data_IF_835562327882
#
_entry.id   IF_835562327882
#
_cell.length_a   1.000
_cell.length_b   1.000
_cell.length_c   1.000
_cell.angle_alpha   90.00
_cell.angle_beta   90.00
_cell.angle_gamma   90.00
#
_symmetry.space_group_name_H-M   'P 1'
#
loop_
_entity.id
_entity.type
_entity.pdbx_description
1 polymer ?
#
# COMPACT_ATOMS: atom_id res chain seq x y z
N UNK A 1 13.11 18.31 25.03
CA UNK A 1 12.19 19.11 26.33
C UNK A 1 11.31 17.84 25.90
N UNK A 2 10.35 17.18 26.56
CA UNK A 2 9.05 16.53 26.59
C UNK A 2 8.35 17.18 26.12
N UNK A 3 7.61 16.95 24.62
CA UNK A 3 6.56 16.95 24.08
C UNK A 3 5.54 17.23 24.85
N UNK A 4 4.19 18.44 24.69
CA UNK A 4 3.45 18.28 25.26
C UNK A 4 1.87 18.56 24.82
N UNK A 5 1.28 18.03 25.04
CA UNK A 5 -0.51 17.52 24.82
C UNK A 5 -1.27 18.23 25.31
N UNK A 6 -2.33 18.71 24.82
CA UNK A 6 -3.61 19.31 25.17
C UNK A 6 -4.82 18.58 24.97
N UNK A 7 -5.75 17.74 25.71
CA UNK A 7 -6.60 17.05 26.06
C UNK A 7 -7.80 17.83 26.63
N UNK A 8 -8.66 18.02 25.74
CA UNK A 8 -10.32 18.86 25.66
C UNK A 8 -11.33 17.62 25.63
N UNK A 9 -11.55 17.27 26.68
CA UNK A 9 -12.60 16.21 27.51
C UNK A 9 -13.30 16.45 28.61
N UNK A 10 -14.73 16.76 28.15
CA UNK A 10 -15.64 16.56 29.33
C UNK A 10 -15.85 15.49 30.35
N UNK A 11 -15.74 14.64 30.15
CA UNK A 11 -15.64 12.77 30.58
C UNK A 11 -14.46 13.13 31.31
N UNK A 12 -14.21 13.10 32.73
CA UNK A 12 -12.98 13.72 33.34
C UNK A 12 -12.31 12.05 34.25
N UNK A 13 -13.44 10.92 33.19
CA UNK A 13 -12.76 9.68 33.56
C UNK A 13 -11.91 9.35 32.52
N UNK A 14 -12.66 9.88 31.45
CA UNK A 14 -11.88 8.91 29.54
C UNK A 14 -10.73 10.03 29.41
N UNK A 15 -10.60 11.39 30.01
CA UNK A 15 -9.68 12.61 30.42
C UNK A 15 -9.01 12.37 31.19
N UNK A 16 -8.86 11.70 32.28
CA UNK A 16 -7.52 10.63 33.12
C UNK A 16 -6.75 9.43 32.28
N UNK A 17 -8.32 8.77 32.06
CA UNK A 17 -7.11 7.49 31.10
C UNK A 17 -6.33 7.73 30.09
N UNK A 18 -6.98 8.67 29.16
CA UNK A 18 -5.96 8.92 28.06
C UNK A 18 -4.92 9.87 28.92
N UNK A 19 -4.95 10.79 29.28
CA UNK A 19 -3.96 11.16 30.48
C UNK A 19 -2.93 10.41 30.93
N UNK A 20 -2.71 9.26 31.36
CA UNK A 20 -2.23 8.41 32.59
C UNK A 20 -1.16 7.45 30.95
N UNK A 21 -1.98 7.20 30.44
CA UNK A 21 -1.61 6.45 28.99
C UNK A 21 -0.40 7.13 28.41
N UNK A 22 -0.62 8.67 28.09
CA UNK A 22 0.01 9.41 27.19
C UNK A 22 1.38 10.06 28.11
N UNK A 23 0.99 9.91 29.41
CA UNK A 23 2.15 10.21 31.04
C UNK A 23 3.23 9.27 30.69
N UNK A 24 2.25 7.70 31.07
CA UNK A 24 3.67 6.44 30.47
C UNK A 24 4.52 6.50 29.28
N UNK A 25 3.80 6.86 28.22
CA UNK A 25 4.65 6.95 26.98
C UNK A 25 5.79 8.31 27.03
N UNK A 26 5.93 8.97 27.87
CA UNK A 26 7.06 9.83 28.09
C UNK A 26 6.18 11.59 27.89
N UNK A 27 5.09 11.63 27.60
CA UNK A 27 4.77 13.24 26.82
C UNK A 27 4.44 14.09 28.63
N UNK A 28 4.37 15.20 28.22
CA UNK A 28 3.39 15.97 29.33
C UNK A 28 2.20 16.39 28.82
N UNK A 29 1.21 16.33 29.89
CA UNK A 29 -0.41 16.22 29.46
C UNK A 29 -0.84 17.35 30.54
N UNK A 30 -1.45 18.16 29.70
CA UNK A 30 -2.96 19.18 30.54
C UNK A 30 -3.98 19.08 29.90
N UNK A 31 -5.07 18.99 30.30
CA UNK A 31 -5.96 18.49 30.59
C UNK A 31 -7.12 19.76 30.39
N UNK A 32 -8.17 19.80 29.53
CA UNK A 32 -9.34 21.27 29.44
C UNK A 32 -10.74 20.15 29.65
N UNK A 33 -11.65 20.70 30.25
CA UNK A 33 -12.90 20.33 29.91
C UNK A 33 -13.78 20.82 29.45
N UNK A 34 -13.64 22.17 28.84
CA UNK A 34 -14.26 23.04 27.74
C UNK A 34 -13.49 23.73 27.07
N UNK A 35 -14.13 24.43 25.92
CA UNK A 35 -13.35 25.35 24.73
C UNK A 35 -12.33 26.71 25.75
N UNK A 36 -13.33 27.35 26.20
CA UNK A 36 -13.14 28.14 27.14
C UNK A 36 -11.93 28.09 27.31
N UNK A 37 -11.62 26.83 28.31
CA UNK A 37 -10.61 26.60 29.13
C UNK A 37 -9.21 26.14 28.54
N UNK A 38 -9.46 25.48 27.28
CA UNK A 38 -8.81 24.97 26.39
C UNK A 38 -8.23 26.58 25.76
N UNK A 39 -8.73 27.62 25.38
CA UNK A 39 -7.96 28.39 24.51
C UNK A 39 -7.39 29.23 25.48
N UNK A 40 -7.95 29.22 27.00
CA UNK A 40 -6.96 30.49 27.50
C UNK A 40 -5.56 29.25 28.35
N UNK A 41 -5.48 27.76 28.40
CA UNK A 41 -4.34 27.38 28.23
C UNK A 41 -3.32 27.44 26.86
N UNK A 42 -4.08 27.90 25.95
CA UNK A 42 -3.42 28.06 24.48
C UNK A 42 -2.45 28.89 24.60
N UNK A 43 -3.34 30.16 25.21
CA UNK A 43 -2.43 31.32 25.26
C UNK A 43 -1.57 31.73 26.30
N UNK A 44 -1.61 30.76 27.28
CA UNK A 44 -0.44 30.88 28.31
C UNK A 44 0.68 29.67 27.90
N UNK A 45 0.38 28.86 27.23
CA UNK A 45 1.34 27.46 27.23
C UNK A 45 1.39 26.92 25.60
N UNK A 46 2.59 26.70 25.32
CA UNK A 46 2.52 26.09 24.26
C UNK A 46 2.72 24.37 24.08
N UNK A 47 1.80 23.72 22.88
CA UNK A 47 1.62 22.65 23.14
C UNK A 47 1.77 22.13 21.66
N UNK A 48 2.20 20.77 21.54
CA UNK A 48 2.71 20.25 20.39
C UNK A 48 1.57 19.36 19.65
N UNK A 49 0.89 18.73 20.26
CA UNK A 49 -0.67 18.52 20.22
C UNK A 49 -1.63 18.84 20.64
N UNK A 50 -3.00 18.56 19.96
CA UNK A 50 -4.11 18.86 20.80
C UNK A 50 -4.83 17.77 20.47
N UNK A 51 -5.73 17.24 21.23
CA UNK A 51 -6.85 16.32 21.50
C UNK A 51 -8.07 16.43 21.53
N UNK A 52 -9.32 16.95 21.29
CA UNK A 52 -10.10 17.31 21.69
C UNK A 52 -11.76 16.48 21.11
N UNK A 53 -12.46 16.50 22.05
CA UNK A 53 -14.04 15.92 21.86
C UNK A 53 -14.58 17.32 21.17
N UNK A 54 -15.93 16.56 20.42
CA UNK A 54 -16.64 17.11 19.43
C UNK A 54 -17.45 18.12 20.25
N UNK A 55 -18.04 17.66 20.97
CA UNK A 55 -19.23 18.01 22.37
C UNK A 55 -18.27 18.36 23.43
N UNK A 56 -18.53 19.56 23.70
CA UNK A 56 -17.85 20.15 24.82
C UNK A 56 -19.24 20.92 25.76
N UNK A 57 -18.94 20.99 26.63
CA UNK A 57 -20.53 21.57 27.77
C UNK A 57 -20.40 23.09 27.44
N UNK A 58 -19.60 23.73 27.08
CA UNK A 58 -19.14 25.20 26.59
C UNK A 58 -18.42 25.64 25.32
N UNK A 59 -18.99 25.71 24.35
CA UNK A 59 -18.79 25.46 22.49
C UNK A 59 -18.51 24.46 22.11
N UNK A 60 -16.99 23.91 21.42
CA UNK A 60 -17.08 22.86 20.92
C UNK A 60 -15.66 22.73 20.34
N UNK A 61 -15.44 20.98 19.77
CA UNK A 61 -14.05 21.14 19.16
C UNK A 61 -13.99 21.64 17.88
N UNK A 62 -14.73 21.57 16.92
CA UNK A 62 -14.76 22.43 15.85
C UNK A 62 -14.70 24.16 15.95
N UNK A 63 -14.85 24.35 17.07
CA UNK A 63 -15.14 25.91 17.54
C UNK A 63 -13.56 26.43 17.74
N UNK A 64 -12.94 24.99 18.39
CA UNK A 64 -11.93 25.45 19.00
C UNK A 64 -10.73 25.19 17.73
N UNK A 65 -11.26 24.59 16.88
CA UNK A 65 -10.28 24.02 15.70
C UNK A 65 -10.18 25.53 14.73
N UNK A 66 -11.97 25.96 14.84
CA UNK A 66 -11.19 27.21 13.71
C UNK A 66 -10.75 28.61 14.18
N UNK A 67 -10.56 28.40 15.88
CA UNK A 67 -10.01 29.14 16.49
C UNK A 67 -8.67 29.46 16.34
N UNK A 68 -7.97 28.20 16.78
CA UNK A 68 -6.65 27.87 16.29
C UNK A 68 -6.35 28.37 14.84
N UNK A 69 -6.72 27.87 13.86
CA UNK A 69 -6.48 28.56 12.27
C UNK A 69 -7.38 29.56 12.58
N UNK A 70 -7.47 30.72 13.22
CA UNK A 70 -7.91 31.90 13.01
C UNK A 70 -6.21 32.29 13.80
N UNK A 71 -6.31 32.17 14.48
CA UNK A 71 -4.84 32.95 15.05
C UNK A 71 -3.38 31.83 14.46
N UNK A 72 -3.76 31.49 13.96
CA UNK A 72 -2.09 30.97 12.72
C UNK A 72 -1.64 29.96 13.62
N UNK A 73 -2.15 29.36 14.44
CA UNK A 73 -1.12 28.32 15.52
C UNK A 73 -1.26 27.11 14.88
N UNK A 74 -0.04 26.70 14.47
CA UNK A 74 0.39 25.10 13.68
C UNK A 74 1.13 24.37 14.76
N UNK A 75 -0.66 23.80 15.43
CA UNK A 75 -0.36 23.01 16.15
C UNK A 75 -1.40 21.63 15.60
N UNK A 76 -0.90 20.53 15.32
CA UNK A 76 -1.48 19.24 14.90
C UNK A 76 -2.89 19.34 16.10
N UNK A 77 -3.98 18.72 15.15
CA UNK A 77 -5.32 19.09 15.84
C UNK A 77 -6.12 17.92 15.39
N UNK A 78 -6.57 16.70 16.65
CA UNK A 78 -7.09 15.65 16.64
C UNK A 78 -8.62 15.90 17.00
N UNK A 79 -9.72 15.21 16.59
CA UNK A 79 -10.97 15.23 16.99
C UNK A 79 -10.82 13.63 17.67
N UNK A 80 -11.42 13.72 18.93
CA UNK A 80 -12.13 12.47 19.38
C UNK A 80 -13.64 12.77 18.88
N UNK A 81 -14.54 11.57 19.03
CA UNK A 81 -15.99 11.28 18.64
C UNK A 81 -16.80 10.37 18.94
N UNK A 82 -18.11 10.39 19.77
CA UNK A 82 -18.49 9.29 19.53
C UNK A 82 -19.06 8.93 18.08
N UNK A 83 -19.67 7.52 18.18
CA UNK A 83 -20.42 6.37 17.11
C UNK A 83 -21.16 7.77 16.35
N UNK A 84 -21.15 7.78 15.10
CA UNK A 84 -21.92 7.74 14.01
C UNK A 84 -22.22 9.48 13.18
N UNK A 85 -21.30 10.41 13.64
CA UNK A 85 -20.67 11.46 12.98
C UNK A 85 -19.74 11.47 12.37
N UNK A 86 -20.03 10.46 11.18
CA UNK A 86 -18.69 10.54 9.97
C UNK A 86 -18.76 11.84 9.40
N UNK A 87 -19.89 12.34 9.19
CA UNK A 87 -19.60 14.14 9.11
C UNK A 87 -19.13 15.31 9.55
N UNK A 88 -19.00 14.81 11.40
CA UNK A 88 -17.84 15.68 11.92
C UNK A 88 -16.75 15.50 12.16
N UNK A 89 -16.37 14.26 11.92
CA UNK A 89 -14.90 13.71 11.30
C UNK A 89 -14.64 14.30 9.80
N UNK A 90 -15.03 14.30 9.10
CA UNK A 90 -15.73 14.79 7.78
C UNK A 90 -15.68 16.24 8.04
N UNK A 91 -15.92 17.21 8.19
CA UNK A 91 -15.80 18.35 8.89
C UNK A 91 -14.61 19.12 9.18
N UNK A 92 -14.36 18.26 10.08
CA UNK A 92 -12.87 18.85 10.87
C UNK A 92 -11.55 18.40 10.49
N UNK A 93 -11.66 17.54 9.40
CA UNK A 93 -10.62 16.93 8.46
C UNK A 93 -10.61 17.90 7.35
N UNK A 94 -11.96 18.45 7.21
CA UNK A 94 -11.78 19.81 6.16
C UNK A 94 -11.14 21.12 6.65
N UNK A 95 -11.40 20.96 7.88
CA UNK A 95 -11.18 22.24 8.42
C UNK A 95 -9.97 22.50 9.01
N UNK A 96 -8.98 21.14 8.80
CA UNK A 96 -7.92 21.45 8.92
C UNK A 96 -7.18 20.62 9.90
N UNK A 97 -8.33 19.34 10.43
CA UNK A 97 -7.62 18.71 11.36
C UNK A 97 -6.83 17.75 10.98
N UNK A 98 -5.37 16.92 11.37
CA UNK A 98 -4.82 15.77 11.20
C UNK A 98 -5.04 14.51 10.81
N UNK A 99 -6.06 14.38 12.46
CA UNK A 99 -6.82 13.25 12.46
C UNK A 99 -8.14 13.22 13.08
N UNK A 100 -8.36 12.06 13.06
CA UNK A 100 -10.05 11.76 14.17
C UNK A 100 -9.71 10.14 14.59
N UNK A 101 -10.20 10.47 16.13
CA UNK A 101 -10.12 9.04 16.91
C UNK A 101 -11.79 9.27 17.26
N UNK A 102 -12.21 7.64 16.92
CA UNK A 102 -13.79 7.26 17.62
C UNK A 102 -13.59 6.63 19.21
N UNK A 103 -14.75 6.72 19.48
CA UNK A 103 -15.11 6.87 20.75
C UNK A 103 -15.68 5.17 21.01
N UNK A 104 -14.97 4.24 21.59
CA UNK A 104 -14.29 4.07 22.87
C UNK A 104 -12.88 4.20 21.84
N UNK A 105 -12.09 5.45 22.68
CA UNK A 105 -10.26 5.23 22.30
C UNK A 105 -9.99 4.16 22.95
N UNK A 106 -8.91 3.40 21.70
CA UNK A 106 -7.89 2.25 22.35
C UNK A 106 -6.41 3.12 22.58
N UNK A 107 -6.08 1.89 23.78
CA UNK A 107 -4.34 2.51 23.93
C UNK A 107 -3.61 2.66 23.16
N UNK A 108 -3.67 1.65 22.49
CA UNK A 108 -3.03 1.59 21.04
C UNK A 108 -2.71 2.67 19.78
N UNK A 109 -4.25 2.75 19.31
CA UNK A 109 -4.53 3.25 18.14
C UNK A 109 -4.53 4.62 18.36
N UNK A 110 -4.57 5.31 20.14
CA UNK A 110 -4.44 7.04 20.43
C UNK A 110 -2.93 6.50 20.34
N UNK A 111 -1.65 6.07 20.66
CA UNK A 111 -0.34 5.94 20.63
C UNK A 111 0.65 6.07 19.68
N UNK A 112 0.28 4.65 19.06
CA UNK A 112 0.29 4.88 17.37
C UNK A 112 0.37 6.33 16.83
N UNK A 113 -0.86 7.20 17.10
CA UNK A 113 -1.46 8.23 16.53
C UNK A 113 -0.48 9.31 16.91
N UNK A 114 -0.56 9.39 17.87
CA UNK A 114 0.13 10.42 18.61
C UNK A 114 1.37 10.65 17.58
N UNK A 115 2.43 9.19 18.36
CA UNK A 115 4.09 9.27 17.73
C UNK A 115 3.85 9.58 16.26
N UNK A 116 2.98 9.36 15.75
CA UNK A 116 3.13 9.54 14.32
C UNK A 116 2.96 11.38 14.08
N UNK A 117 2.08 12.23 14.98
CA UNK A 117 1.65 13.29 14.67
C UNK A 117 2.89 14.21 15.54
N UNK A 118 3.48 13.91 16.30
CA UNK A 118 4.50 14.32 17.42
C UNK A 118 5.72 14.09 17.06
N UNK A 119 5.70 13.15 15.76
CA UNK A 119 7.62 13.10 14.93
C UNK A 119 7.99 14.53 14.45
N UNK A 120 9.36 14.55 14.89
CA UNK A 120 9.50 15.85 14.32
C UNK A 120 9.22 16.26 13.04
N UNK A 121 8.65 17.49 12.39
CA UNK A 121 9.04 17.88 11.24
C UNK A 121 10.55 18.22 10.70
N UNK A 122 11.12 16.91 11.31
CA UNK A 122 12.53 17.32 10.49
C UNK A 122 12.59 17.16 9.14
N UNK A 123 13.04 18.34 8.60
CA UNK A 123 13.10 18.16 6.92
C UNK A 123 13.60 16.61 6.72
N UNK A 124 12.51 15.89 6.15
CA UNK A 124 12.48 15.10 5.85
C UNK A 124 14.02 14.16 5.29
N UNK A 125 15.15 13.97 6.05
CA UNK A 125 15.56 12.95 6.31
C UNK A 125 14.87 11.99 6.67
N UNK A 126 14.02 11.19 5.53
CA UNK A 126 13.26 9.93 5.62
C UNK A 126 14.62 9.13 6.65
N UNK A 127 14.33 8.53 7.89
CA UNK A 127 14.94 7.56 8.19
C UNK A 127 14.72 6.57 6.92
N UNK A 128 15.24 6.32 6.57
CA UNK A 128 15.29 5.27 5.07
C UNK A 128 14.51 4.05 6.33
N UNK A 129 13.04 4.00 5.98
CA UNK A 129 12.36 2.90 6.30
C UNK A 129 13.56 1.82 5.46
N UNK A 130 13.98 0.81 6.49
CA UNK A 130 15.19 -0.24 6.33
C UNK A 130 14.64 -0.95 5.01
N UNK A 131 14.73 -0.56 3.81
CA UNK A 131 14.23 -1.02 2.46
C UNK A 131 15.28 -1.94 2.31
N UNK A 132 14.52 -3.37 2.64
CA UNK A 132 15.50 -4.38 2.29
C UNK A 132 15.45 -4.39 0.98
N UNK A 133 17.15 -4.37 0.78
CA UNK A 133 17.52 -4.93 -1.06
C UNK A 133 17.60 -6.06 -1.03
N UNK A 134 16.94 -6.30 -1.83
CA UNK A 134 16.99 -7.50 -3.16
C UNK A 134 18.11 -7.85 -3.54
N UNK A 135 18.06 -9.26 -3.50
CA UNK A 135 19.75 -9.82 -3.97
C UNK A 135 19.74 -10.55 -5.61
N UNK A 136 18.22 -11.26 -5.83
CA UNK A 136 18.08 -11.56 -6.68
C UNK A 136 18.38 -10.61 -8.32
N UNK A 137 19.14 -11.48 -9.03
CA UNK A 137 19.55 -10.42 -10.28
C UNK A 137 18.03 -9.66 -10.79
N UNK A 138 17.04 -10.54 -10.98
CA UNK A 138 16.16 -9.60 -11.74
C UNK A 138 15.51 -8.58 -11.12
N UNK A 139 15.76 -8.61 -9.74
CA UNK A 139 15.39 -7.34 -8.69
C UNK A 139 16.56 -6.09 -8.48
N UNK A 140 17.61 -6.72 -8.99
CA UNK A 140 18.93 -6.26 -8.68
C UNK A 140 18.87 -5.56 -10.28
N UNK A 141 18.57 -5.72 -11.30
CA UNK A 141 18.37 -5.33 -12.65
C UNK A 141 17.63 -4.06 -12.22
N UNK A 142 15.91 -4.43 -11.92
CA UNK A 142 14.97 -3.39 -11.30
C UNK A 142 15.61 -1.91 -11.24
N UNK A 143 16.26 -2.51 -9.86
CA UNK A 143 16.59 -0.99 -9.15
C UNK A 143 18.24 -0.07 -9.41
N UNK A 144 18.56 -1.30 -10.39
CA UNK A 144 19.86 -0.66 -11.26
C UNK A 144 19.33 0.35 -12.46
N UNK A 145 18.30 -0.28 -12.97
CA UNK A 145 17.48 0.62 -13.86
C UNK A 145 17.35 1.99 -13.26
N UNK A 146 16.25 1.60 -12.03
CA UNK A 146 16.15 2.76 -11.13
C UNK A 146 17.35 3.84 -10.95
N UNK A 147 18.25 3.60 -10.45
CA UNK A 147 19.46 4.39 -10.14
C UNK A 147 20.13 5.05 -11.68
N UNK A 148 20.08 4.38 -12.44
CA UNK A 148 20.23 4.79 -13.80
C UNK A 148 19.78 5.99 -14.55
N UNK A 149 18.09 5.76 -13.99
CA UNK A 149 17.22 6.69 -14.43
C UNK A 149 16.98 7.59 -13.74
N UNK A 150 17.52 7.75 -12.19
CA UNK A 150 16.83 9.25 -10.84
C UNK A 150 17.73 10.04 -11.18
N UNK A 151 18.76 10.26 -11.96
CA UNK A 151 19.86 11.94 -12.37
C UNK A 151 18.73 12.42 -13.24
N UNK A 152 18.01 11.83 -14.16
CA UNK A 152 16.84 12.57 -15.02
C UNK A 152 15.51 13.30 -14.52
N UNK A 153 15.13 13.97 -15.43
CA UNK A 153 13.66 14.33 -15.18
C UNK A 153 12.78 13.69 -15.81
N UNK A 154 12.74 12.90 -16.70
CA UNK A 154 12.15 11.77 -17.78
C UNK A 154 11.25 10.99 -16.45
N UNK A 155 9.50 11.11 -17.48
CA UNK A 155 8.60 9.91 -16.79
C UNK A 155 9.30 8.61 -16.74
N UNK A 156 8.82 7.85 -15.59
CA UNK A 156 8.90 6.57 -15.37
C UNK A 156 8.18 5.77 -15.28
N UNK A 157 7.80 4.50 -16.26
CA UNK A 157 6.55 3.30 -15.38
C UNK A 157 7.25 2.91 -15.00
N UNK A 158 7.13 2.18 -14.20
CA UNK A 158 6.79 0.83 -13.34
C UNK A 158 5.55 0.16 -12.96
N UNK A 159 6.11 -1.33 -13.70
CA UNK A 159 5.34 -2.44 -14.18
C UNK A 159 5.03 -3.46 -12.93
N UNK A 160 4.52 -3.87 -12.61
CA UNK A 160 4.42 -5.25 -11.89
C UNK A 160 3.48 -5.69 -11.10
N UNK A 161 3.49 -6.86 -10.54
CA UNK A 161 1.93 -7.34 -9.91
C UNK A 161 1.77 -6.34 -8.68
N UNK A 162 0.39 -6.54 -8.04
CA UNK A 162 0.12 -6.34 -6.82
C UNK A 162 1.71 -6.75 -5.57
N UNK A 163 1.49 -5.81 -4.97
CA UNK A 163 2.66 -6.28 -3.40
C UNK A 163 4.20 -6.46 -3.87
N UNK A 164 4.80 -6.35 -4.73
CA UNK A 164 6.24 -6.81 -5.37
C UNK A 164 7.08 -5.07 -4.88
N UNK A 165 6.87 -4.10 -4.40
CA UNK A 165 7.88 -3.58 -3.77
C UNK A 165 7.58 -1.81 -4.77
N UNK A 166 6.78 -1.72 -6.22
CA UNK A 166 7.04 -0.53 -6.68
C UNK A 166 6.88 0.59 -6.54
N UNK A 167 6.36 1.11 -5.31
CA UNK A 167 6.32 1.86 -4.36
C UNK A 167 8.16 2.00 -3.66
N UNK A 168 8.82 1.34 -3.49
CA UNK A 168 10.33 1.20 -3.27
C UNK A 168 11.05 1.49 -4.43
N UNK A 169 11.02 0.75 -5.60
CA UNK A 169 11.59 1.27 -6.57
C UNK A 169 11.29 2.83 -6.84
N UNK A 170 10.29 4.21 -7.12
CA UNK A 170 9.75 4.85 -6.93
C UNK A 170 10.68 6.04 -5.46
N UNK A 171 10.39 5.21 -4.74
CA UNK A 171 11.79 6.08 -4.02
C UNK A 171 12.87 5.88 -4.16
N UNK A 172 13.29 4.45 -4.49
CA UNK A 172 14.92 4.83 -5.11
C UNK A 172 15.16 5.74 -5.97
N UNK A 173 14.06 5.87 -7.08
CA UNK A 173 14.72 7.02 -8.05
C UNK A 173 14.59 8.64 -7.61
N UNK A 174 13.46 8.67 -6.52
CA UNK A 174 13.72 9.94 -5.62
C UNK A 174 14.99 10.61 -4.71
N UNK A 175 15.18 9.30 -4.29
CA UNK A 175 16.50 9.46 -3.41
C UNK A 175 17.68 9.60 -4.16
N UNK A 176 17.83 8.74 -5.44
CA UNK A 176 18.88 8.99 -6.21
C UNK A 176 19.16 10.17 -7.46
N UNK A 177 18.19 11.08 -7.33
CA UNK A 177 17.90 12.20 -8.09
C UNK A 177 18.59 13.26 -7.64
N UNK A 178 18.31 14.37 -8.71
CA UNK A 178 18.89 15.82 -8.54
C UNK A 178 17.73 16.80 -7.33
N UNK A 179 16.45 15.88 -7.03
CA UNK A 179 15.19 16.35 -6.54
C UNK A 179 15.25 15.43 -4.80
N UNK A 180 15.95 14.89 -4.23
CA UNK A 180 16.26 14.23 -3.62
C UNK A 180 15.89 14.41 -2.24
N UNK A 181 16.14 16.05 -1.82
CA UNK A 181 16.32 16.91 -0.99
C UNK A 181 14.44 18.21 -1.12
N UNK A 182 13.67 17.17 -1.71
CA UNK A 182 12.36 18.25 -2.58
C UNK A 182 11.05 17.26 -1.84
N UNK A 183 9.96 17.65 -2.16
CA UNK A 183 9.09 16.75 -1.93
C UNK A 183 9.09 15.49 -2.27
N UNK A 184 8.52 14.28 -1.69
CA UNK A 184 8.04 13.22 -2.57
C UNK A 184 7.00 12.63 -1.91
N UNK A 185 5.64 13.19 -3.13
CA UNK A 185 4.02 13.11 -3.06
C UNK A 185 3.89 11.84 -3.38
N UNK A 186 3.21 10.64 -2.44
CA UNK A 186 2.63 9.03 -3.27
C UNK A 186 1.07 9.29 -2.91
N UNK A 187 0.49 8.91 -4.65
CA UNK A 187 -1.08 9.09 -4.73
C UNK A 187 -1.44 7.72 -5.01
N UNK A 188 -2.45 6.63 -4.48
CA UNK A 188 -3.00 5.71 -4.75
C UNK A 188 -4.47 6.27 -6.12
N UNK A 189 -4.02 6.15 -7.28
CA UNK A 189 -5.34 6.50 -8.01
C UNK A 189 -6.06 6.03 -7.89
N UNK A 190 -5.93 4.51 -7.46
CA UNK A 190 -7.44 3.45 -7.39
C UNK A 190 -8.21 3.69 -5.99
N UNK A 191 -7.44 4.72 -4.46
CA UNK A 191 -8.04 5.07 -3.44
C UNK A 191 -8.81 6.25 -3.84
N UNK A 192 -9.11 6.85 -4.74
CA UNK A 192 -9.62 8.28 -4.77
C UNK A 192 -10.97 7.83 -5.65
N UNK A 193 -12.17 8.27 -5.23
CA UNK A 193 -13.84 7.97 -5.49
C UNK A 193 -13.31 9.52 -6.75
N UNK A 194 -14.05 8.91 -7.99
CA UNK A 194 -13.87 9.47 -9.19
C UNK A 194 -14.44 10.85 -8.99
N UNK A 195 -15.30 11.64 -8.20
CA UNK A 195 -15.86 13.06 -8.18
C UNK A 195 -15.18 13.60 -7.17
N UNK A 196 -13.62 12.99 -6.67
CA UNK A 196 -12.47 13.76 -5.91
C UNK A 196 -11.49 13.68 -6.55
N UNK A 197 -11.27 13.15 -7.66
CA UNK A 197 -10.20 12.72 -8.60
C UNK A 197 -9.70 14.33 -8.84
N UNK A 198 -10.38 15.10 -9.53
CA UNK A 198 -9.96 16.34 -10.18
C UNK A 198 -8.81 17.19 -8.77
N UNK A 199 -9.90 17.57 -8.02
CA UNK A 199 -9.88 18.11 -6.02
C UNK A 199 -8.64 17.85 -6.16
N UNK A 200 -8.52 16.80 -6.39
CA UNK A 200 -6.70 15.67 -5.24
C UNK A 200 -6.14 16.38 -6.01
N UNK A 201 -5.73 16.12 -7.16
CA UNK A 201 -4.87 16.03 -8.35
C UNK A 201 -4.30 17.56 -8.40
N UNK A 202 -5.53 18.46 -8.83
CA UNK A 202 -5.42 20.17 -8.60
C UNK A 202 -5.48 21.03 -8.19
N UNK A 203 -6.07 20.63 -6.85
CA UNK A 203 -6.40 21.45 -6.27
C UNK A 203 -8.23 21.72 -6.77
N UNK A 204 -8.97 22.69 -5.34
CA UNK A 204 -10.04 23.78 -6.32
C UNK A 204 -10.06 25.28 -6.01
N UNK A 205 -10.90 25.77 -6.01
CA UNK A 205 -11.25 27.26 -5.79
C UNK A 205 -12.52 26.97 -4.34
N UNK A 206 -12.61 28.16 -3.59
CA UNK A 206 -13.64 28.08 -2.88
C UNK A 206 -14.94 28.60 -3.39
N UNK A 207 -16.39 27.93 -3.50
CA UNK A 207 -17.29 27.73 -4.12
C UNK A 207 -17.09 26.90 -5.63
N UNK A 208 -15.78 26.06 -5.62
CA UNK A 208 -16.06 24.91 -6.39
C UNK A 208 -17.10 23.97 -6.66
N UNK A 209 -17.55 23.59 -6.05
CA UNK A 209 -18.36 22.85 -5.71
C UNK A 209 -19.18 22.46 -4.62
N UNK A 210 -20.33 22.15 -3.78
CA UNK A 210 -20.92 22.01 -3.04
C UNK A 210 -20.10 21.30 -1.77
N UNK A 211 -19.51 22.41 -0.37
CA UNK A 211 -18.55 21.49 0.57
C UNK A 211 -17.31 22.32 0.28
N UNK A 212 -17.16 23.02 -0.64
CA UNK A 212 -15.83 23.65 -1.46
C UNK A 212 -15.63 25.09 -0.43
N UNK A 213 -15.72 24.89 0.87
CA UNK A 213 -15.94 26.01 2.08
C UNK A 213 -14.20 26.93 1.90
N UNK A 214 -13.36 26.38 1.08
CA UNK A 214 -12.23 27.24 1.21
C UNK A 214 -11.02 26.93 -0.09
N UNK A 215 -9.63 27.53 -0.61
CA UNK A 215 -8.87 27.01 -1.48
C UNK A 215 -8.08 25.90 -1.11
N UNK A 216 -8.06 25.33 -1.58
CA UNK A 216 -7.46 23.40 -1.44
C UNK A 216 -6.56 23.06 -2.35
N UNK A 217 -4.55 23.58 -2.41
CA UNK A 217 -3.46 22.84 -2.96
C UNK A 217 -4.15 21.17 -3.37
N UNK A 218 -4.01 20.99 -4.61
CA UNK A 218 -3.43 19.99 -5.03
C UNK A 218 -2.24 18.98 -4.94
N UNK A 219 -2.26 18.16 -5.38
CA UNK A 219 -0.69 17.00 -5.46
C UNK A 219 0.19 17.40 -5.57
N UNK A 220 -0.03 18.19 -7.30
CA UNK A 220 0.92 18.78 -8.06
C UNK A 220 1.12 19.98 -7.20
N UNK A 221 0.47 20.88 -6.85
CA UNK A 221 0.87 21.81 -5.63
C UNK A 221 2.01 21.28 -4.40
N UNK A 222 1.04 20.50 -3.75
CA UNK A 222 2.27 19.68 -2.68
C UNK A 222 3.44 18.92 -3.17
N UNK A 223 4.00 18.64 -4.37
CA UNK A 223 4.94 17.84 -5.01
C UNK A 223 5.93 19.07 -6.09
N UNK A 224 5.52 19.74 -5.69
CA UNK A 224 6.13 21.00 -6.80
C UNK A 224 7.65 20.94 -6.85
N UNK A 225 8.46 21.30 -7.55
CA UNK A 225 9.94 21.11 -7.46
C UNK A 225 10.14 19.83 -7.02
N UNK A 226 9.88 18.36 -6.71
CA UNK A 226 10.19 17.97 -6.28
C UNK A 226 9.45 16.38 -6.84
N UNK A 227 8.79 15.20 -6.71
CA UNK A 227 8.41 14.12 -7.42
C UNK A 227 6.77 13.50 -6.67
N UNK A 228 6.08 13.46 -7.77
CA UNK A 228 4.47 12.64 -7.61
C UNK A 228 4.93 11.32 -7.87
N UNK A 229 4.73 10.47 -7.50
CA UNK A 229 4.46 8.97 -7.75
C UNK A 229 2.74 8.81 -7.74
N UNK A 230 2.82 7.76 -8.94
CA UNK A 230 0.86 7.62 -8.87
C UNK A 230 1.18 6.17 -8.93
N UNK A 231 0.59 5.31 -8.26
CA UNK A 231 0.22 4.23 -8.01
C UNK A 231 -0.91 3.70 -8.16
N UNK A 232 -0.96 2.98 -9.13
CA UNK A 232 -2.00 2.28 -9.84
C UNK A 232 -2.58 3.25 -10.67
N UNK A 233 -2.28 3.50 -11.55
CA UNK A 233 -2.63 4.98 -12.91
C UNK A 233 -3.08 4.17 -13.56
N UNK A 234 -3.71 2.89 -13.47
CA UNK A 234 -4.81 2.26 -15.04
C UNK A 234 -6.10 2.52 -14.07
N UNK A 235 -6.27 2.58 -12.82
CA UNK A 235 -7.05 3.13 -12.34
C UNK A 235 -8.08 4.17 -12.97
N UNK A 236 -7.18 5.36 -12.85
CA UNK A 236 -6.99 6.61 -13.07
C UNK A 236 -8.48 7.05 -14.34
N UNK A 237 -9.05 7.76 -13.96
CA UNK A 237 -10.51 7.71 -14.86
C UNK A 237 -10.14 8.40 -16.14
N UNK A 238 -10.96 7.95 -16.81
CA UNK A 238 -10.55 8.81 -18.59
C UNK A 238 -10.71 9.99 -18.85
N UNK A 239 -11.19 10.78 -17.94
CA UNK A 239 -11.69 12.30 -18.36
C UNK A 239 -10.35 13.28 -17.97
N UNK A 240 -9.65 12.28 -16.76
CA UNK A 240 -8.82 12.95 -16.05
C UNK A 240 -7.52 12.26 -16.12
N UNK A 241 -7.13 11.19 -17.57
CA UNK A 241 -6.08 10.96 -18.10
C UNK A 241 -5.38 12.73 -18.92
N UNK A 242 -6.41 12.41 -19.27
CA UNK A 242 -6.35 14.06 -20.38
C UNK A 242 -5.94 15.41 -20.03
N UNK A 243 -6.53 15.35 -18.70
CA UNK A 243 -5.91 16.15 -17.63
C UNK A 243 -4.73 16.32 -17.00
N UNK A 244 -3.75 15.06 -16.91
CA UNK A 244 -2.88 14.48 -16.64
C UNK A 244 -1.44 14.79 -17.82
N UNK A 245 -2.27 14.15 -19.20
CA UNK A 245 -1.56 14.71 -20.40
C UNK A 245 -1.05 15.86 -20.10
N UNK A 246 -2.19 16.50 -20.33
CA UNK A 246 -1.82 18.33 -20.43
C UNK A 246 -0.79 18.85 -19.48
N UNK A 247 -0.81 18.56 -18.27
CA UNK A 247 0.21 18.50 -16.99
C UNK A 247 1.44 18.35 -17.40
N UNK A 248 1.62 17.31 -17.54
CA UNK A 248 3.11 16.22 -18.59
C UNK A 248 3.51 17.12 -19.50
N UNK A 249 3.07 17.99 -20.45
CA UNK A 249 3.15 18.51 -21.50
C UNK A 249 3.56 19.74 -21.02
N UNK A 250 2.40 20.70 -20.81
CA UNK A 250 2.32 21.90 -20.68
C UNK A 250 2.96 22.45 -19.54
N UNK A 251 3.42 21.73 -18.40
CA UNK A 251 3.92 22.02 -17.10
C UNK A 251 2.43 23.10 -16.35
N UNK A 252 1.83 22.81 -16.46
CA UNK A 252 0.67 23.68 -16.18
C UNK A 252 -0.91 23.00 -15.59
N UNK A 253 -1.27 23.79 -15.03
CA UNK A 253 -2.79 23.23 -14.64
C UNK A 253 -3.77 24.33 -13.90
N UNK A 254 -5.09 23.88 -14.01
CA UNK A 254 -6.24 24.68 -13.56
C UNK A 254 -6.95 23.76 -11.85
N UNK A 255 -6.93 24.78 -10.83
CA UNK A 255 -7.86 24.04 -10.32
C UNK A 255 -9.15 24.02 -10.30
N UNK A 256 -9.92 22.93 -10.03
CA UNK A 256 -11.27 23.00 -10.28
C UNK A 256 -12.05 24.30 -9.75
N UNK A 257 -12.46 25.11 -10.52
CA UNK A 257 -13.64 26.06 -10.00
C UNK A 257 -12.78 27.33 -9.96
N UNK A 258 -11.54 27.45 -10.95
CA UNK A 258 -10.65 28.74 -11.34
C UNK A 258 -10.50 28.95 -12.76
N UNK A 259 -10.49 30.16 -12.91
CA UNK A 259 -9.75 30.29 -14.28
C UNK A 259 -8.25 30.74 -14.44
N UNK A 260 -7.56 30.56 -13.19
CA UNK A 260 -6.42 30.93 -13.11
C UNK A 260 -5.23 29.82 -13.35
N UNK A 261 -4.52 29.74 -14.20
CA UNK A 261 -3.55 28.82 -14.30
C UNK A 261 -2.05 28.77 -13.47
N UNK A 262 -1.68 27.73 -12.76
CA UNK A 262 -0.63 27.17 -12.23
C UNK A 262 0.20 26.73 -12.50
N UNK A 263 1.50 26.95 -12.87
CA UNK A 263 2.74 26.36 -13.34
C UNK A 263 3.15 24.99 -12.23
N UNK A 264 3.21 24.24 -12.57
CA UNK A 264 3.92 23.26 -12.05
C UNK A 264 5.29 22.44 -12.40
N UNK A 265 6.12 22.55 -11.62
CA UNK A 265 7.84 21.59 -11.94
C UNK A 265 8.11 20.44 -10.76
N UNK A 266 7.05 19.20 -11.48
CA UNK A 266 7.16 18.10 -11.07
C UNK A 266 7.73 16.79 -11.75
N UNK A 267 8.37 16.01 -11.33
CA UNK A 267 8.88 15.00 -12.07
C UNK A 267 7.54 14.01 -11.74
N UNK A 268 7.56 12.94 -12.41
CA UNK A 268 6.21 12.04 -12.76
C UNK A 268 6.95 10.45 -12.83
N UNK A 269 6.71 10.03 -11.57
CA UNK A 269 6.80 8.32 -11.19
C UNK A 269 5.45 7.30 -11.31
N UNK A 270 5.41 6.69 -12.30
CA UNK A 270 4.16 6.12 -12.08
C UNK A 270 3.92 4.67 -12.09
N UNK A 271 2.89 3.87 -11.34
CA UNK A 271 2.74 2.32 -11.27
C UNK A 271 1.86 2.23 -11.60
N UNK A 272 1.71 0.59 -12.34
CA UNK A 272 0.44 -0.25 -12.44
C UNK A 272 0.70 -1.84 -12.33
N UNK A 273 -0.23 -2.61 -11.88
CA UNK A 273 -0.37 -3.81 -12.43
C UNK A 273 -1.02 -4.30 -13.33
N UNK A 274 -1.99 -3.34 -13.89
CA UNK A 274 -2.98 -3.75 -14.77
C UNK A 274 -1.68 -4.12 -16.28
N UNK A 275 -1.86 -4.38 -17.08
CA UNK A 275 -1.95 -4.49 -18.76
C UNK A 275 -2.11 -3.19 -19.66
N UNK A 276 -1.30 -2.14 -19.75
CA UNK A 276 -2.03 -1.12 -20.24
C UNK A 276 -1.90 -1.28 -21.49
N UNK A 277 -1.26 -2.24 -22.42
CA UNK A 277 -1.64 -2.41 -23.48
C UNK A 277 -2.96 -3.14 -24.19
N UNK A 278 -3.87 -3.70 -23.40
CA UNK A 278 -5.07 -4.50 -23.06
C UNK A 278 -5.88 -3.31 -22.77
N UNK A 279 -5.68 -2.81 -21.68
CA UNK A 279 -6.78 -1.25 -21.17
C UNK A 279 -6.90 -0.41 -22.55
N UNK A 280 -5.38 -0.01 -23.12
CA UNK A 280 -5.70 0.53 -24.56
C UNK A 280 -6.73 0.10 -25.49
N UNK A 281 -6.41 -1.15 -25.58
CA UNK A 281 -7.63 -1.71 -26.49
C UNK A 281 -8.98 -1.65 -26.44
N UNK A 282 -8.89 -1.53 -24.64
CA UNK A 282 -10.95 -1.46 -24.55
C UNK A 282 -10.97 0.01 -24.36
N UNK A 283 -10.52 0.95 -24.58
CA UNK A 283 -10.68 2.62 -24.31
C UNK A 283 -10.75 2.73 -22.96
N UNK A 284 -9.77 2.08 -22.20
CA UNK A 284 -10.25 2.34 -20.53
C UNK A 284 -8.98 3.55 -20.28
N UNK A 285 -8.17 3.35 -21.29
CA UNK A 285 -6.68 3.89 -21.24
C UNK A 285 -5.95 4.56 -22.32
N UNK A 286 -5.48 5.87 -22.19
CA UNK A 286 -5.18 6.53 -23.51
C UNK A 286 -3.88 6.47 -23.93
N UNK A 287 -3.43 6.21 -24.98
CA UNK A 287 -2.08 5.79 -25.96
C UNK A 287 -1.29 7.16 -25.50
N UNK A 288 -1.47 8.28 -25.92
CA UNK A 288 -1.14 9.29 -25.67
C UNK A 288 -0.26 9.51 -24.15
N UNK A 289 -1.19 9.31 -23.36
CA UNK A 289 -0.77 9.61 -21.83
C UNK A 289 0.18 8.24 -21.58
N UNK A 290 0.30 7.36 -22.50
CA UNK A 290 0.74 5.71 -21.69
C UNK A 290 2.13 5.97 -22.77
N UNK A 291 2.55 6.66 -23.93
CA UNK A 291 3.57 6.75 -24.03
C UNK A 291 4.47 8.43 -23.28
N UNK A 292 3.61 9.01 -22.76
CA UNK A 292 4.38 10.27 -21.91
C UNK A 292 4.51 9.70 -20.75
N UNK A 293 3.79 8.66 -20.38
CA UNK A 293 4.68 8.28 -18.75
C UNK A 293 5.54 7.54 -18.92
N UNK A 294 5.52 6.53 -20.07
CA UNK A 294 6.18 5.54 -20.50
C UNK A 294 7.66 5.63 -21.28
N UNK A 295 8.38 7.09 -21.10
CA UNK A 295 9.40 7.56 -21.51
C UNK A 295 10.38 6.23 -21.15
N UNK A 296 10.30 5.85 -19.64
CA UNK A 296 11.46 4.94 -19.31
C UNK A 296 10.67 4.06 -18.78
N UNK A 297 10.37 2.65 -18.75
CA UNK A 297 9.67 1.53 -18.26
C UNK A 297 10.85 0.45 -17.12
N UNK A 298 10.52 0.19 -16.13
CA UNK A 298 10.89 -0.47 -15.30
C UNK A 298 9.99 -1.46 -14.80
N UNK A 299 10.47 -2.87 -15.13
CA UNK A 299 9.84 -3.91 -14.79
C UNK A 299 10.35 -4.78 -13.37
N UNK A 300 9.44 -4.23 -12.19
CA UNK A 300 9.47 -4.91 -11.16
C UNK A 300 9.20 -6.68 -10.71
N UNK A 301 9.80 -7.51 -10.98
CA UNK A 301 9.42 -8.53 -10.84
C UNK A 301 8.85 -9.36 -9.42
N UNK A 302 7.53 -10.16 -10.05
CA UNK A 302 7.12 -11.41 -8.57
C UNK A 302 8.18 -11.81 -7.74
N UNK A 303 7.84 -12.14 -6.26
CA UNK A 303 8.07 -12.62 -5.43
C UNK A 303 8.82 -14.17 -5.90
N UNK A 304 7.84 -14.74 -6.71
CA UNK A 304 7.94 -16.19 -7.58
C UNK A 304 9.01 -16.53 -8.26
N UNK A 305 9.12 -14.92 -9.72
CA UNK A 305 10.29 -15.20 -10.23
C UNK A 305 11.34 -14.85 -9.01
N UNK A 306 11.67 -14.61 -8.05
CA UNK A 306 12.72 -14.06 -7.12
C UNK A 306 12.87 -15.27 -6.47
N UNK A 307 13.16 -16.56 -6.19
CA UNK A 307 12.96 -17.30 -4.76
C UNK A 307 13.78 -17.51 -4.07
N UNK A 308 15.44 -16.58 -4.27
CA UNK A 308 16.30 -16.21 -3.66
C UNK A 308 16.24 -15.12 -2.60
N UNK A 309 14.69 -14.51 -3.02
CA UNK A 309 14.31 -13.31 -1.80
C UNK A 309 13.79 -13.70 -1.00
N UNK A 310 13.24 -14.76 -1.18
CA UNK A 310 12.03 -15.37 -0.18
C UNK A 310 12.40 -15.64 1.69
N UNK A 311 13.72 -16.28 1.54
CA UNK A 311 14.39 -16.52 2.88
C UNK A 311 15.13 -15.17 3.41
N UNK A 312 15.73 -14.04 3.01
CA UNK A 312 15.68 -13.08 3.58
C UNK A 312 14.73 -12.02 3.51
N UNK A 313 14.20 -11.87 3.01
CA UNK A 313 12.74 -10.99 2.93
C UNK A 313 12.08 -11.24 4.61
N UNK A 314 11.42 -12.96 4.46
CA UNK A 314 10.86 -13.26 5.57
C UNK A 314 12.07 -13.25 7.20
N UNK A 315 13.33 -13.26 7.48
CA UNK A 315 13.86 -13.33 7.95
C UNK A 315 13.79 -11.49 8.45
N UNK A 316 14.28 -10.98 7.61
CA UNK A 316 14.25 -9.12 7.90
C UNK A 316 12.55 -9.06 8.42
N UNK A 317 11.45 -9.20 7.72
CA UNK A 317 10.43 -9.50 8.06
C UNK A 317 10.44 -9.82 9.84
N UNK A 318 10.89 -11.04 9.87
CA UNK A 318 11.26 -11.54 11.60
C UNK A 318 11.74 -10.75 12.05
N UNK A 319 12.61 -9.86 12.14
CA UNK A 319 13.71 -9.31 12.63
C UNK A 319 13.02 -7.98 13.26
N UNK A 320 12.56 -7.51 12.06
CA UNK A 320 11.28 -6.34 12.33
C UNK A 320 10.47 -6.50 13.30
N UNK A 321 9.34 -7.03 12.83
CA UNK A 321 8.09 -7.20 13.74
C UNK A 321 9.13 -7.71 15.12
N UNK A 322 9.55 -9.00 15.12
CA UNK A 322 10.40 -8.79 16.49
C UNK A 322 10.55 -7.92 17.39
N UNK A 323 11.18 -6.81 17.05
CA UNK A 323 11.07 -5.13 17.24
C UNK A 323 10.16 -4.62 17.49
N UNK A 324 9.15 -4.88 16.65
CA UNK A 324 8.29 -4.13 16.84
C UNK A 324 6.82 -4.29 17.95
N UNK A 325 6.92 -6.14 18.15
CA UNK A 325 6.30 -6.15 18.86
C UNK A 325 6.41 -6.85 20.30
N UNK A 326 7.81 -6.74 20.43
CA UNK A 326 8.29 -6.90 21.54
C UNK A 326 8.23 -8.46 21.80
N UNK A 327 8.23 -9.26 20.86
CA UNK A 327 8.58 -10.61 20.61
C UNK A 327 9.72 -11.55 20.46
N UNK A 328 10.61 -12.00 21.24
CA UNK A 328 11.72 -12.62 20.60
C UNK A 328 11.58 -13.72 19.45
N UNK A 329 11.76 -13.51 18.38
CA UNK A 329 11.81 -15.07 16.93
C UNK A 329 13.15 -15.03 16.94
N UNK A 330 13.54 -16.15 16.81
CA UNK A 330 15.40 -15.66 16.58
C UNK A 330 15.61 -16.86 14.93
N UNK A 331 14.55 -17.44 14.60
CA UNK A 331 14.90 -17.95 13.21
C UNK A 331 12.97 -18.52 12.74
N UNK A 332 13.23 -19.60 11.91
CA UNK A 332 12.39 -20.45 11.26
C UNK A 332 12.61 -21.69 11.65
N UNK A 333 11.74 -22.80 12.00
CA UNK A 333 12.07 -24.04 11.19
C UNK A 333 12.26 -24.48 10.13
N UNK A 334 13.30 -25.81 9.78
CA UNK A 334 13.17 -26.02 8.77
C UNK A 334 12.23 -26.79 8.06
N UNK A 335 11.07 -26.96 8.14
CA UNK A 335 10.07 -26.86 8.11
C UNK A 335 9.15 -25.52 7.45
N UNK A 336 8.85 -24.94 8.02
CA UNK A 336 9.03 -23.49 7.76
C UNK A 336 9.55 -22.96 6.60
N UNK A 337 10.91 -23.23 6.50
CA UNK A 337 11.51 -22.47 5.79
C UNK A 337 11.22 -23.40 4.22
N UNK A 338 10.87 -24.74 3.98
CA UNK A 338 10.76 -25.48 3.18
C UNK A 338 9.24 -24.78 2.78
N UNK A 339 8.52 -24.35 3.59
CA UNK A 339 7.10 -24.05 3.33
C UNK A 339 6.84 -22.60 2.64
N UNK A 340 7.51 -21.94 3.43
CA UNK A 340 8.13 -20.35 2.33
C UNK A 340 8.51 -20.51 1.49
N UNK A 341 9.48 -21.37 0.54
CA UNK A 341 10.13 -21.68 -0.65
C UNK A 341 9.13 -22.10 -1.68
N UNK A 342 8.23 -23.22 -0.88
CA UNK A 342 7.32 -24.04 -2.07
C UNK A 342 6.39 -23.33 -2.53
N UNK A 343 5.94 -21.99 -1.02
CA UNK A 343 4.54 -21.37 -1.40
C UNK A 343 4.94 -20.10 -2.90
N UNK A 344 3.36 -20.12 -3.87
CA UNK A 344 3.46 -19.44 -4.86
C UNK A 344 3.63 -17.59 -4.70
N UNK A 345 3.37 -17.37 -3.51
CA UNK A 345 2.98 -15.85 -2.90
C UNK A 345 2.48 -14.91 -4.15
N UNK A 346 1.19 -15.45 -4.01
CA UNK A 346 0.19 -14.54 -5.06
C UNK A 346 0.33 -12.95 -5.35
N UNK A 347 0.31 -13.05 -3.79
CA UNK A 347 0.16 -11.25 -2.95
C UNK A 347 1.59 -10.47 -2.41
N UNK A 348 2.63 -11.61 -3.44
CA UNK A 348 4.01 -10.75 -3.25
C UNK A 348 4.55 -10.35 -1.82
N UNK A 349 5.32 -9.70 -1.64
CA UNK A 349 6.28 -9.36 -0.47
C UNK A 349 5.20 -8.71 0.40
N UNK A 350 3.75 -8.63 -0.01
CA UNK A 350 3.05 -7.89 1.04
C UNK A 350 1.97 -9.03 1.34
N UNK A 351 2.21 -9.82 0.79
CA UNK A 351 1.62 -11.31 1.52
C UNK A 351 2.59 -12.17 2.21
N UNK A 352 3.81 -11.87 2.02
CA UNK A 352 4.79 -12.35 2.95
C UNK A 352 5.10 -11.75 4.02
N UNK A 353 5.13 -10.43 3.67
CA UNK A 353 5.11 -9.92 5.11
C UNK A 353 3.75 -9.73 6.58
N UNK A 354 2.73 -10.11 5.82
CA UNK A 354 1.47 -10.10 6.24
C UNK A 354 1.45 -11.40 7.35
N UNK A 355 2.15 -12.44 6.58
CA UNK A 355 2.00 -13.80 7.17
C UNK A 355 3.30 -13.98 8.23
N UNK A 356 3.97 -13.14 8.03
CA UNK A 356 5.53 -13.31 8.68
C UNK A 356 5.09 -12.38 10.20
N UNK A 357 4.69 -11.50 9.79
CA UNK A 357 3.91 -10.39 11.15
C UNK A 357 2.76 -11.38 11.81
N UNK A 358 2.49 -11.70 11.57
CA UNK A 358 1.22 -12.67 12.28
C UNK A 358 1.93 -13.97 12.74
N UNK A 359 2.63 -15.12 12.23
CA UNK A 359 3.51 -15.71 12.63
C UNK A 359 4.24 -15.49 14.14
N UNK A 360 5.17 -14.04 13.65
CA UNK A 360 5.86 -13.72 15.03
C UNK A 360 4.94 -13.39 16.03
N UNK A 361 3.32 -12.73 15.74
CA UNK A 361 2.67 -12.51 17.51
C UNK A 361 2.18 -14.17 17.66
N UNK A 362 1.92 -15.19 16.95
CA UNK A 362 1.25 -16.37 17.09
C UNK A 362 2.07 -17.47 17.75
N UNK A 363 3.51 -17.23 17.53
CA UNK A 363 3.97 -18.77 17.39
C UNK A 363 4.86 -18.61 19.31
N UNK A 364 4.55 -19.58 19.84
CA UNK A 364 4.53 -20.06 21.48
C UNK A 364 6.35 -19.64 21.35
N UNK A 365 6.79 -20.52 20.54
CA UNK A 365 8.04 -20.52 20.56
C UNK A 365 9.54 -20.00 20.23
N UNK A 366 10.68 -19.73 20.34
CA UNK A 366 11.64 -18.44 20.13
C UNK A 366 11.84 -19.38 18.55
N UNK A 367 11.72 -20.25 17.96
CA UNK A 367 11.25 -20.60 16.42
C UNK A 367 9.92 -20.52 15.58
N UNK A 368 9.94 -19.49 14.61
CA UNK A 368 8.87 -19.75 13.70
C UNK A 368 8.28 -21.30 13.41
N UNK A 369 7.39 -22.19 13.86
CA UNK A 369 7.02 -23.15 13.11
C UNK A 369 6.12 -22.86 11.44
N UNK A 370 5.87 -24.10 11.18
CA UNK A 370 5.32 -23.95 9.91
C UNK A 370 3.46 -23.95 9.79
N UNK A 371 3.21 -24.30 11.32
CA UNK A 371 2.34 -24.16 11.97
C UNK A 371 1.36 -22.44 12.04
N UNK A 372 2.51 -21.71 12.49
CA UNK A 372 2.23 -20.10 12.86
C UNK A 372 2.06 -19.52 11.01
N UNK A 373 2.61 -20.08 10.51
CA UNK A 373 3.15 -19.31 9.15
C UNK A 373 0.91 -19.45 8.61
N UNK A 374 0.40 -19.99 8.89
CA UNK A 374 -1.12 -20.22 8.15
C UNK A 374 -0.73 -20.32 6.58
N UNK A 375 -0.11 -20.78 6.44
CA UNK A 375 0.10 -21.13 5.13
C UNK A 375 -0.53 -22.35 4.58
N UNK A 376 -1.87 -22.18 4.09
CA UNK A 376 -2.22 -23.47 3.17
C UNK A 376 -1.35 -24.04 2.66
N UNK A 377 -0.56 -25.34 3.34
CA UNK A 377 0.32 -26.27 2.53
C UNK A 377 -0.96 -26.08 1.18
N UNK A 378 0.09 -25.67 0.01
CA UNK A 378 -0.69 -26.76 -1.52
C UNK A 378 -0.88 -28.14 -1.36
N UNK A 379 -2.20 -28.66 -1.32
CA UNK A 379 -2.24 -30.03 -1.24
C UNK A 379 -1.05 -30.46 -2.39
N UNK A 380 -0.47 -31.34 -2.18
CA UNK A 380 0.45 -31.82 -3.54
C UNK A 380 -0.18 -31.82 -4.33
N UNK A 381 -0.26 -30.82 -5.01
CA UNK A 381 -1.08 -31.23 -6.60
C UNK A 381 -0.41 -32.08 -7.24
N UNK A 382 -1.66 -33.09 -6.68
CA UNK A 382 -1.94 -34.57 -7.62
C UNK A 382 -1.29 -33.55 -8.96
N UNK A 383 -0.65 -33.82 -9.73
CA UNK A 383 -0.31 -32.99 -11.08
C UNK A 383 -1.69 -32.86 -11.72
N UNK A 384 -2.28 -31.99 -11.92
CA UNK A 384 -3.64 -32.00 -12.94
C UNK A 384 -2.98 -33.22 -13.98
N UNK A 385 -3.85 -34.19 -13.94
CA UNK A 385 -3.77 -35.18 -15.43
C UNK A 385 -4.00 -34.05 -15.96
N UNK A 386 -3.12 -34.10 -17.56
CA UNK A 386 -3.42 -33.00 -18.45
C UNK A 386 -4.66 -33.55 -19.07
N UNK A 387 -5.41 -32.87 -18.82
CA UNK A 387 -6.62 -33.62 -19.16
C UNK A 387 -6.55 -33.97 -21.15
N UNK A 388 -6.07 -35.08 -21.01
CA UNK A 388 -6.72 -35.80 -22.34
C UNK A 388 -7.00 -35.17 -23.43
N UNK A 389 -6.62 -34.47 -24.25
CA UNK A 389 -7.00 -34.00 -25.59
C UNK A 389 -7.50 -35.17 -26.41
N UNK A 390 -9.05 -34.30 -27.10
CA UNK A 390 -10.13 -36.02 -27.39
C UNK A 390 -8.43 -35.84 -28.54
N UNK A 391 -8.36 -37.69 -28.35
CA UNK A 391 -7.33 -38.28 -29.68
C UNK A 391 -7.90 -37.98 -31.12
N UNK A 392 -7.13 -36.83 -31.79
CA UNK A 392 -7.23 -36.58 -33.54
C UNK A 392 -5.73 -37.03 -34.01
N UNK A 393 -5.19 -37.11 -33.30
CA UNK A 393 -3.47 -37.53 -33.75
C UNK A 393 -2.94 -38.85 -33.42
N UNK A 394 -2.91 -39.47 -34.61
CA UNK A 394 -2.92 -41.04 -34.34
C UNK A 394 -1.41 -41.11 -33.28
N UNK A 395 -0.24 -40.43 -33.84
CA UNK A 395 1.09 -40.16 -32.84
C UNK A 395 0.90 -40.47 -31.45
N UNK A 396 0.18 -39.27 -31.39
CA UNK A 396 -0.50 -38.45 -29.84
C UNK A 396 -0.80 -39.67 -29.33
N UNK A 397 -1.84 -40.54 -29.48
CA UNK A 397 -2.71 -41.32 -29.53
C UNK A 397 -1.83 -42.74 -28.72
N UNK A 398 -1.47 -43.03 -29.74
CA UNK A 398 -0.10 -44.12 -29.47
C UNK A 398 0.60 -43.72 -28.24
N UNK A 399 1.43 -42.36 -28.14
CA UNK A 399 2.41 -42.11 -26.79
C UNK A 399 1.37 -42.00 -25.70
N UNK A 400 0.31 -41.49 -25.63
CA UNK A 400 -0.50 -41.91 -24.59
C UNK A 400 -0.59 -42.89 -23.47
N UNK A 401 -1.27 -44.23 -25.32
CA UNK A 401 -1.34 -45.38 -24.18
C UNK A 401 -0.17 -45.95 -24.16
N UNK A 402 0.94 -45.92 -24.49
CA UNK A 402 2.06 -46.22 -23.69
C UNK A 402 2.28 -45.88 -22.74
N UNK A 403 2.27 -43.88 -22.44
CA UNK A 403 2.46 -43.59 -21.13
C UNK A 403 1.64 -44.35 -20.19
N UNK A 404 -0.10 -44.67 -20.10
CA UNK A 404 -0.53 -44.85 -19.26
C UNK A 404 -0.15 -46.74 -19.25
N UNK A 405 -0.02 -47.48 -19.90
CA UNK A 405 0.15 -48.51 -19.48
C UNK A 405 1.60 -48.92 -18.91
N UNK A 406 3.16 -47.78 -19.22
CA UNK A 406 3.79 -47.70 -18.05
C UNK A 406 3.44 -47.54 -16.95
N UNK A 407 2.66 -46.10 -16.21
CA UNK A 407 2.46 -45.99 -15.20
C UNK A 407 1.34 -46.85 -14.47
N UNK A 408 0.58 -47.71 -15.21
CA UNK A 408 -0.02 -48.53 -14.21
C UNK A 408 0.48 -50.05 -14.43
N UNK A 409 1.96 -49.77 -14.27
CA UNK A 409 2.91 -51.55 -14.14
C UNK A 409 2.17 -52.65 -14.97
N UNK A 410 1.96 -52.11 -16.81
CA UNK A 410 1.51 -53.15 -17.72
C UNK A 410 0.13 -53.50 -17.60
N UNK A 411 -0.76 -53.32 -16.23
CA UNK A 411 -2.03 -53.43 -16.33
C UNK A 411 -3.46 -52.97 -17.05
N UNK A 412 -4.03 -53.46 -17.94
CA UNK A 412 -4.26 -52.89 -19.17
C UNK A 412 -5.64 -52.45 -18.86
N UNK A 413 -6.65 -52.75 -17.65
CA UNK A 413 -7.95 -52.26 -16.77
C UNK A 413 -7.42 -51.49 -16.37
N UNK A 414 -7.03 -50.86 -15.86
CA UNK A 414 -6.50 -50.00 -14.60
C UNK A 414 -5.87 -48.38 -15.79
N UNK A 415 -5.08 -49.04 -17.05
CA UNK A 415 -4.37 -47.85 -18.26
C UNK A 415 -5.97 -48.25 -19.03
N UNK A 416 -7.00 -48.26 -19.00
CA UNK A 416 -8.05 -48.45 -20.00
C UNK A 416 -9.08 -47.13 -19.00
N UNK A 417 -9.19 -47.62 -17.91
CA UNK A 417 -9.73 -46.36 -16.58
C UNK A 417 -8.64 -44.93 -16.69
N UNK A 418 -7.86 -45.12 -16.54
CA UNK A 418 -7.05 -44.09 -16.23
C UNK A 418 -6.33 -42.86 -17.94
N UNK A 419 -7.21 -43.91 -19.11
CA UNK A 419 -7.70 -43.44 -20.40
C UNK A 419 -9.01 -43.28 -20.71
N UNK A 420 -10.10 -42.80 -19.89
CA UNK A 420 -11.45 -43.18 -19.72
C UNK A 420 -12.12 -43.37 -20.97
N UNK A 421 -11.53 -44.85 -21.14
CA UNK A 421 -12.25 -45.92 -22.64
C UNK A 421 -12.42 -47.00 -22.28
N UNK A 422 -13.20 -47.52 -22.63
CA UNK A 422 -13.50 -49.28 -22.60
C UNK A 422 -12.13 -49.97 -22.16
N UNK A 423 -12.46 -50.91 -22.20
CA UNK A 423 -11.19 -51.47 -22.37
C UNK A 423 -11.14 -52.87 -23.26
N UNK A 424 -11.96 -52.79 -23.97
CA UNK A 424 -12.09 -53.69 -25.45
C UNK A 424 -11.77 -52.35 -26.69
N UNK A 425 -11.77 -50.80 -26.10
CA UNK A 425 -11.35 -50.08 -26.97
C UNK A 425 -9.88 -49.59 -27.18
N UNK A 426 -9.38 -49.58 -25.61
CA UNK A 426 -8.09 -49.71 -25.59
C UNK A 426 -7.28 -51.18 -26.32
N UNK A 427 -7.87 -51.90 -26.08
CA UNK A 427 -7.44 -53.22 -26.87
C UNK A 427 -7.13 -53.36 -28.18
N UNK A 428 -8.83 -53.03 -28.56
CA UNK A 428 -8.36 -52.71 -30.27
C UNK A 428 -7.11 -51.30 -30.51
N UNK A 429 -7.06 -50.16 -29.68
CA UNK A 429 -6.03 -49.41 -29.82
C UNK A 429 -4.60 -50.08 -30.39
N UNK A 430 -4.64 -50.67 -29.03
CA UNK A 430 -3.10 -51.25 -28.79
C UNK A 430 -2.90 -52.28 -29.83
N UNK A 431 -3.71 -52.98 -30.47
CA UNK A 431 -3.67 -53.76 -31.48
C UNK A 431 -3.05 -53.24 -32.90
N UNK A 432 -4.24 -51.90 -32.98
CA UNK A 432 -3.59 -50.70 -34.31
C UNK A 432 -2.77 -49.99 -34.20
N UNK A 433 -1.81 -49.72 -32.88
CA UNK A 433 -0.51 -49.42 -33.15
C UNK A 433 0.84 -50.68 -32.34
N UNK A 434 0.12 -51.24 -32.85
CA UNK A 434 1.00 -52.64 -32.61
C UNK A 434 2.09 -52.44 -31.25
N UNK A 435 1.05 -52.32 -30.08
CA UNK A 435 1.82 -52.35 -28.39
C UNK A 435 1.02 -53.56 -28.32
N UNK A 436 2.02 -54.24 -27.41
CA UNK A 436 2.34 -55.71 -26.92
C UNK A 436 1.67 -55.30 -24.93
#
# INVERSE_FOLDING_TARGET
>A
MKKRILIVEDNITLSQIVKDWLEREGYAVATAIDEPYARKLLRKESFDLILSDVRLPQGDGISLLEWINKEKMDIPFVIMTEYASVTDAVKAIKMGAKDYLSKPVFHEQLVDMVKELLKPVSTVRSKEKELFKRTSPKAMEAMNMAELVAPSDISVLILGANGTGKESIARSIHFHSNRKDKPFVAVNCGAIPHELAASTFFGHAKGAFTGADADKGGCFEAANGGTLFLDEIGTLPYDMQSSLLRVLQEGTFMPVGSSVERVTDVRIVAATNEDIGKAIAEGRFREDLYHRLGEFEIRQPSLAECPEDILPLANFFREKFSKELHRERTGFTAEAERLLLSHSWSGNIRELQNKIRRAVLMAKDTLIDFADLNIAQAKPVDMPEAPLLPLKDEEVEKQSIIRALQSCGGVKTKAAQMLNVDSSTLYRKMKKYGIK
#
